data_IF_641067423036
#
_entry.id   IF_641067423036
#
_cell.length_a   1.000
_cell.length_b   1.000
_cell.length_c   1.000
_cell.angle_alpha   90.00
_cell.angle_beta   90.00
_cell.angle_gamma   90.00
#
_symmetry.space_group_name_H-M   'P 1'
#
loop_
_entity.id
_entity.type
_entity.pdbx_description
1 polymer ?
#
# COMPACT_ATOMS: atom_id res chain seq x y z
N UNK A 1 -13.09 -4.67 -60.41
CA UNK A 1 -12.47 -4.86 -59.28
C UNK A 1 -12.74 -4.48 -58.14
N UNK A 2 -12.90 -4.53 -57.12
CA UNK A 2 -13.92 -4.07 -55.87
C UNK A 2 -12.79 -4.55 -54.87
N UNK A 3 -12.04 -3.64 -54.01
CA UNK A 3 -11.29 -3.68 -52.91
C UNK A 3 -12.27 -3.16 -52.01
N UNK A 4 -13.03 -4.30 -51.15
CA UNK A 4 -13.72 -3.89 -49.70
C UNK A 4 -12.17 -4.02 -48.77
N UNK A 5 -12.05 -3.04 -48.17
CA UNK A 5 -11.41 -2.91 -46.88
C UNK A 5 -12.29 -3.91 -46.04
N UNK A 6 -11.79 -4.75 -45.16
CA UNK A 6 -12.15 -4.64 -44.00
C UNK A 6 -11.84 -4.24 -42.88
N UNK A 7 -12.54 -3.20 -42.59
CA UNK A 7 -12.36 -2.37 -41.19
C UNK A 7 -12.54 -3.65 -40.35
N UNK A 8 -11.17 -4.17 -39.45
CA UNK A 8 -11.21 -4.74 -38.35
C UNK A 8 -11.19 -4.10 -37.59
N UNK A 9 -12.78 -3.85 -36.94
CA UNK A 9 -12.93 -2.96 -35.88
C UNK A 9 -12.08 -3.66 -34.47
N UNK A 10 -11.27 -3.36 -34.08
CA UNK A 10 -10.30 -3.54 -33.10
C UNK A 10 -11.39 -3.13 -31.83
N UNK A 11 -12.42 -4.24 -31.23
CA UNK A 11 -13.19 -3.45 -30.43
C UNK A 11 -11.73 -3.70 -29.21
N UNK A 12 -12.17 -3.21 -28.49
CA UNK A 12 -11.08 -2.57 -27.08
C UNK A 12 -11.49 -3.62 -26.09
N UNK A 13 -10.30 -4.85 -26.62
CA UNK A 13 -10.76 -6.20 -25.00
C UNK A 13 -10.67 -5.09 -23.92
N UNK A 14 -11.54 -5.46 -23.15
CA UNK A 14 -12.03 -5.15 -21.68
C UNK A 14 -10.91 -5.57 -20.79
N UNK A 15 -9.44 -5.17 -20.37
CA UNK A 15 -8.35 -5.84 -19.66
C UNK A 15 -9.35 -6.64 -17.90
N UNK A 16 -9.04 -7.70 -17.93
CA UNK A 16 -9.39 -8.60 -16.72
C UNK A 16 -8.71 -8.87 -15.49
N UNK A 17 -8.72 -7.88 -14.46
CA UNK A 17 -7.93 -7.95 -13.23
C UNK A 17 -8.39 -8.21 -12.33
N UNK A 18 -7.68 -9.15 -11.45
CA UNK A 18 -7.95 -10.09 -10.18
C UNK A 18 -7.21 -9.17 -9.43
N UNK A 19 -7.93 -8.67 -8.40
CA UNK A 19 -7.56 -7.69 -6.76
C UNK A 19 -7.74 -9.08 -5.68
N UNK A 20 -6.50 -9.29 -4.80
CA UNK A 20 -6.74 -9.35 -3.93
C UNK A 20 -7.63 -9.21 -2.78
N UNK A 21 -8.39 -9.02 -2.16
CA UNK A 21 -8.74 -7.89 -1.37
C UNK A 21 -10.23 -7.40 -1.80
N UNK A 22 -10.00 -6.25 -1.83
CA UNK A 22 -10.88 -5.55 -2.39
C UNK A 22 -11.83 -4.84 -1.52
N UNK A 23 -11.85 -4.66 -0.78
CA UNK A 23 -12.34 -4.41 0.71
C UNK A 23 -12.04 -3.46 1.80
N UNK A 24 -10.57 -3.01 2.02
CA UNK A 24 -10.18 -2.58 3.11
C UNK A 24 -9.15 -1.69 2.40
N UNK A 25 -8.65 -0.34 2.62
CA UNK A 25 -7.71 0.24 2.26
C UNK A 25 -6.97 0.10 0.90
N UNK A 26 -5.24 -0.45 0.57
CA UNK A 26 -5.16 -0.35 -0.37
C UNK A 26 -5.65 -1.44 -1.58
N UNK A 27 -6.57 -2.37 -1.47
CA UNK A 27 -6.94 -3.19 -1.89
C UNK A 27 -8.51 -2.58 -2.80
N UNK A 28 -9.26 -2.18 -1.76
CA UNK A 28 -10.34 -1.06 -2.05
C UNK A 28 -10.05 -0.36 -2.93
N UNK A 29 -8.99 0.83 -2.62
CA UNK A 29 -8.74 1.46 -3.11
C UNK A 29 -8.06 1.06 -5.05
N UNK A 30 -6.81 0.28 -4.96
CA UNK A 30 -6.84 -0.35 -6.58
C UNK A 30 -8.05 -0.86 -6.83
N UNK A 31 -9.05 -2.02 -6.72
CA UNK A 31 -9.63 -2.21 -7.06
C UNK A 31 -10.92 -1.12 -7.56
N UNK A 32 -11.29 -0.46 -6.98
CA UNK A 32 -11.84 1.00 -7.50
C UNK A 32 -11.45 1.75 -8.39
N UNK A 33 -9.93 2.27 -8.66
CA UNK A 33 -9.08 2.64 -9.80
C UNK A 33 -9.30 2.05 -10.69
N UNK A 34 -9.03 0.50 -10.76
CA UNK A 34 -8.98 0.11 -11.91
C UNK A 34 -10.52 -0.37 -12.92
N UNK A 35 -11.82 -0.25 -11.96
CA UNK A 35 -13.01 -0.20 -12.14
C UNK A 35 -13.54 1.01 -12.91
N UNK A 36 -12.64 1.98 -12.54
CA UNK A 36 -12.77 3.62 -12.72
C UNK A 36 -12.46 3.83 -13.82
N UNK A 37 -11.36 3.11 -14.37
CA UNK A 37 -10.04 2.76 -15.42
C UNK A 37 -10.62 1.81 -17.02
N UNK A 38 -11.77 1.64 -16.74
CA UNK A 38 -12.55 0.71 -17.69
C UNK A 38 -12.29 -1.17 -17.62
N UNK A 39 -11.40 -1.53 -16.64
CA UNK A 39 -10.78 -2.73 -16.20
C UNK A 39 -12.63 -3.32 -15.75
N UNK A 40 -12.33 -4.66 -16.04
CA UNK A 40 -13.43 -5.64 -15.46
C UNK A 40 -12.62 -6.34 -14.31
N UNK A 41 -12.90 -5.52 -13.44
CA UNK A 41 -12.27 -5.87 -12.31
C UNK A 41 -12.95 -6.78 -11.20
N UNK A 42 -12.22 -8.69 -10.79
CA UNK A 42 -12.25 -9.31 -9.62
C UNK A 42 -11.96 -8.85 -8.58
N UNK A 43 -12.53 -8.73 -7.95
CA UNK A 43 -12.31 -9.48 -6.24
C UNK A 43 -12.01 -10.61 -5.74
N UNK A 44 -10.99 -11.08 -5.15
CA UNK A 44 -11.37 -12.11 -4.24
C UNK A 44 -11.18 -11.61 -2.87
N UNK A 45 -12.46 -12.43 -2.22
CA UNK A 45 -11.96 -12.24 -0.21
C UNK A 45 -13.71 -13.20 0.14
N UNK A 46 -13.61 -13.13 1.62
CA UNK A 46 -14.24 -14.11 2.11
C UNK A 46 -15.85 -13.52 2.79
N UNK A 47 -16.53 -12.23 1.79
CA UNK A 47 -17.41 -11.77 1.97
C UNK A 47 -17.62 -11.25 2.87
N UNK A 48 -17.04 -10.99 4.33
CA UNK A 48 -17.29 -10.52 5.41
C UNK A 48 -17.53 -8.59 5.23
N UNK A 49 -17.40 -8.16 4.90
CA UNK A 49 -17.53 -6.96 4.14
C UNK A 49 -17.97 -6.23 3.04
N UNK A 50 -18.76 -5.69 3.13
CA UNK A 50 -19.34 -4.89 1.76
C UNK A 50 -18.44 -4.76 0.82
N UNK A 51 -18.99 -4.81 -0.93
CA UNK A 51 -17.99 -4.83 -1.93
C UNK A 51 -18.21 -3.83 -2.46
N UNK A 52 -17.50 -3.45 -3.33
CA UNK A 52 -17.59 -2.40 -4.12
C UNK A 52 -18.49 -2.79 -5.18
N UNK A 53 -19.02 -1.31 -5.73
CA UNK A 53 -19.68 -1.25 -7.06
C UNK A 53 -19.29 -1.76 -8.58
N UNK A 54 -20.31 -2.49 -9.12
CA UNK A 54 -19.01 -2.81 -10.30
C UNK A 54 -18.17 -3.55 -10.17
N UNK A 55 -17.90 -4.12 -9.46
CA UNK A 55 -16.58 -5.55 -9.81
C UNK A 55 -17.31 -6.70 -9.66
N UNK A 56 -17.01 -7.88 -9.96
CA UNK A 56 -17.17 -9.20 -10.15
C UNK A 56 -16.69 -9.82 -8.71
N UNK A 57 -17.58 -10.52 -7.85
CA UNK A 57 -16.60 -10.63 -6.85
C UNK A 57 -17.16 -12.20 -6.36
N UNK A 58 -15.40 -13.10 -5.82
CA UNK A 58 -15.06 -14.17 -5.94
C UNK A 58 -15.42 -14.72 -4.57
N UNK A 59 -16.19 -15.73 -3.68
CA UNK A 59 -16.65 -15.20 -2.47
C UNK A 59 -15.39 -16.56 -2.13
N UNK A 60 -14.32 -16.52 -1.71
CA UNK A 60 -13.52 -17.18 -0.94
C UNK A 60 -12.61 -16.97 -0.05
N UNK A 61 -11.82 -18.39 0.61
CA UNK A 61 -10.85 -17.78 1.47
C UNK A 61 -9.85 -18.46 0.99
N UNK A 62 -8.77 -17.12 1.09
CA UNK A 62 -7.48 -17.20 0.25
C UNK A 62 -6.42 -18.50 0.90
N UNK A 63 -7.00 -18.86 2.04
CA UNK A 63 -6.19 -20.19 2.87
C UNK A 63 -6.73 -21.43 1.92
N UNK A 64 -7.99 -21.53 1.42
CA UNK A 64 -8.44 -22.57 0.62
C UNK A 64 -9.18 -22.54 -0.32
N UNK A 65 -8.75 -22.15 -1.23
CA UNK A 65 -9.10 -21.21 -2.65
C UNK A 65 -9.51 -22.81 -3.81
N UNK A 66 -9.19 -24.28 -3.35
CA UNK A 66 -9.57 -25.27 -4.61
C UNK A 66 -9.54 -25.45 -5.56
N UNK A 67 -10.28 -25.55 -6.56
CA UNK A 67 -10.38 -25.00 -8.10
C UNK A 67 -11.23 -24.01 -7.94
N UNK A 68 -11.28 -23.08 -7.07
CA UNK A 68 -12.54 -22.13 -7.45
C UNK A 68 -12.20 -20.89 -8.50
N UNK A 69 -10.71 -20.68 -8.92
CA UNK A 69 -10.75 -19.72 -10.14
C UNK A 69 -9.73 -20.96 -10.99
N UNK A 70 -9.85 -22.16 -11.15
CA UNK A 70 -9.63 -22.79 -12.14
C UNK A 70 -9.94 -22.34 -14.01
N UNK A 71 -11.08 -21.62 -13.18
CA UNK A 71 -11.91 -21.37 -14.94
C UNK A 71 -11.78 -20.30 -15.32
N UNK A 72 -11.14 -19.30 -14.59
CA UNK A 72 -10.86 -17.62 -14.48
C UNK A 72 -8.91 -17.93 -15.23
N UNK A 73 -9.28 -16.95 -16.45
CA UNK A 73 -8.00 -16.46 -16.88
C UNK A 73 -8.29 -15.08 -16.66
N UNK A 74 -6.84 -14.02 -16.18
CA UNK A 74 -7.20 -12.79 -15.87
C UNK A 74 -5.67 -12.44 -17.04
N UNK A 75 -6.27 -10.60 -17.66
CA UNK A 75 -4.74 -10.00 -17.72
C UNK A 75 -3.76 -9.97 -16.65
N UNK A 76 -4.29 -9.64 -15.17
CA UNK A 76 -3.19 -9.75 -14.56
C UNK A 76 -4.13 -9.84 -13.07
N UNK A 77 -2.88 -10.18 -12.36
CA UNK A 77 -3.33 -10.84 -10.43
C UNK A 77 -2.63 -9.10 -9.93
N UNK A 78 -3.51 -8.73 -9.08
CA UNK A 78 -2.61 -7.42 -8.65
C UNK A 78 -2.89 -8.11 -7.29
N UNK A 79 -2.18 -9.00 -6.36
CA UNK A 79 -1.74 -9.30 -5.25
C UNK A 79 -1.71 -8.34 -4.14
N UNK A 80 -2.32 -7.84 -3.14
CA UNK A 80 -2.17 -6.89 -2.63
C UNK A 80 -2.23 -7.82 -1.02
N UNK A 81 -3.15 -8.78 -0.87
CA UNK A 81 -3.79 -9.68 0.50
C UNK A 81 -2.33 -10.70 0.41
N UNK A 82 -1.57 -11.05 -0.14
CA UNK A 82 -0.57 -12.15 0.52
C UNK A 82 0.39 -11.28 0.75
N UNK A 83 1.05 -11.94 2.14
CA UNK A 83 1.46 -11.81 3.18
C UNK A 83 2.58 -13.04 3.34
N UNK A 84 2.37 -13.89 2.76
CA UNK A 84 3.64 -15.01 2.77
C UNK A 84 3.63 -16.44 1.62
N UNK A 85 4.47 -16.88 2.09
CA UNK A 85 4.76 -18.14 0.55
C UNK A 85 3.17 -18.46 0.57
N UNK A 86 2.74 -19.45 1.46
CA UNK A 86 1.13 -20.30 1.50
C UNK A 86 0.07 -19.49 0.38
N UNK A 87 0.15 -17.85 0.91
CA UNK A 87 -0.85 -16.97 0.62
C UNK A 87 -0.42 -16.77 -1.39
N UNK A 88 0.78 -16.98 -1.56
CA UNK A 88 0.97 -16.61 -3.09
C UNK A 88 0.79 -17.98 -4.00
N UNK A 89 1.03 -18.80 -3.06
CA UNK A 89 1.14 -20.54 -3.78
C UNK A 89 -0.41 -20.60 -4.08
N UNK A 90 -1.35 -20.84 -2.75
CA UNK A 90 -2.55 -20.92 -3.09
C UNK A 90 -3.12 -20.06 -4.36
N UNK A 91 -3.09 -18.99 -4.49
CA UNK A 91 -3.27 -18.35 -5.84
C UNK A 91 -2.84 -19.05 -6.98
N UNK A 92 -1.42 -19.18 -7.32
CA UNK A 92 -0.87 -19.69 -8.45
C UNK A 92 -1.67 -21.34 -9.01
N UNK A 93 -1.65 -22.14 -7.86
CA UNK A 93 -2.15 -23.60 -7.80
C UNK A 93 -3.66 -23.85 -8.24
N UNK A 94 -4.51 -22.46 -7.64
CA UNK A 94 -5.75 -22.48 -8.12
C UNK A 94 -6.35 -21.84 -9.33
N UNK A 95 -5.67 -20.88 -10.11
CA UNK A 95 -5.99 -19.73 -10.90
C UNK A 95 -5.45 -20.67 -12.09
N UNK A 96 -6.54 -20.64 -13.25
CA UNK A 96 -7.01 -21.11 -14.43
C UNK A 96 -5.28 -20.66 -15.65
N UNK A 97 -5.34 -19.39 -15.72
CA UNK A 97 -3.88 -18.77 -16.03
C UNK A 97 -4.36 -17.11 -15.62
N UNK A 98 -2.92 -16.39 -16.50
CA UNK A 98 -2.62 -15.14 -16.35
C UNK A 98 -1.64 -14.83 -16.94
N UNK A 99 -1.65 -13.78 -17.64
CA UNK A 99 -0.31 -12.75 -17.96
C UNK A 99 0.20 -12.35 -17.77
N UNK A 100 0.21 -11.41 -16.65
CA UNK A 100 0.85 -10.47 -15.34
C UNK A 100 0.28 -10.85 -13.68
N UNK A 101 1.74 -10.99 -13.26
CA UNK A 101 1.45 -10.88 -11.47
C UNK A 101 2.08 -9.86 -11.21
N UNK A 102 1.45 -9.07 -10.03
CA UNK A 102 2.03 -7.98 -9.42
C UNK A 102 1.66 -8.21 -7.85
N UNK A 103 3.35 -8.54 -7.07
CA UNK A 103 2.91 -8.66 -5.93
C UNK A 103 2.92 -7.35 -5.19
N UNK A 104 2.30 -7.13 -4.17
CA UNK A 104 2.58 -5.76 -3.15
C UNK A 104 3.36 -6.34 -1.99
N UNK A 105 4.08 -5.89 -2.22
CA UNK A 105 5.35 -6.61 -0.84
C UNK A 105 5.81 -4.99 -0.10
N UNK A 106 6.81 -5.07 0.63
CA UNK A 106 6.74 -3.89 1.46
C UNK A 106 8.48 -3.76 1.79
N UNK A 107 8.70 -2.96 1.74
CA UNK A 107 9.96 -2.54 2.89
C UNK A 107 10.55 -3.07 4.05
N UNK A 108 9.56 -3.66 4.62
CA UNK A 108 9.80 -4.52 5.58
C UNK A 108 10.65 -5.35 5.12
N UNK A 109 10.95 -5.98 3.58
CA UNK A 109 11.56 -7.32 3.48
C UNK A 109 13.20 -7.10 3.54
N UNK A 110 13.97 -5.82 3.50
CA UNK A 110 15.17 -4.95 3.84
C UNK A 110 15.19 -4.96 5.51
N UNK A 111 16.73 -6.16 5.71
CA UNK A 111 17.40 -6.23 6.71
C UNK A 111 17.33 -4.82 7.58
N UNK A 112 17.38 -4.58 8.51
CA UNK A 112 17.86 -3.30 9.38
C UNK A 112 19.05 -2.65 9.43
N UNK A 113 19.98 -3.88 9.24
CA UNK A 113 21.40 -3.92 8.82
C UNK A 113 21.98 -3.31 7.79
N UNK A 114 21.11 -3.36 6.52
CA UNK A 114 21.24 -2.68 5.05
C UNK A 114 21.75 -1.39 5.23
N UNK A 115 21.92 -0.90 4.08
CA UNK A 115 22.72 0.70 4.00
C UNK A 115 21.72 1.44 2.94
N UNK A 116 21.10 2.73 3.94
CA UNK A 116 20.13 3.04 3.61
C UNK A 116 20.93 4.52 2.63
N UNK A 117 19.71 4.98 1.64
CA UNK A 117 18.56 4.23 1.06
C UNK A 117 18.40 2.56 0.61
N UNK A 118 17.74 2.30 1.00
CA UNK A 118 17.65 0.80 0.61
C UNK A 118 16.76 1.02 -1.04
N UNK A 119 18.30 -0.44 -2.16
CA UNK A 119 17.89 -0.32 -2.97
C UNK A 119 17.39 -1.65 -3.45
N UNK A 120 16.59 -2.21 -4.54
CA UNK A 120 16.15 -3.25 -4.89
C UNK A 120 17.54 -3.78 -5.29
N UNK A 121 18.50 -4.14 -5.41
CA UNK A 121 19.67 -4.78 -5.35
C UNK A 121 20.56 -5.15 -4.28
N UNK A 122 19.81 -4.56 -2.99
CA UNK A 122 20.47 -4.82 -1.26
C UNK A 122 19.42 -6.56 -1.58
N UNK A 123 20.43 -7.55 -0.62
CA UNK A 123 19.89 -8.38 -0.35
C UNK A 123 18.57 -8.12 0.73
N UNK A 124 17.44 -9.30 0.82
CA UNK A 124 16.29 -9.23 1.19
C UNK A 124 16.43 -10.31 2.46
N UNK A 125 15.95 -10.20 3.60
CA UNK A 125 15.87 -10.64 4.75
C UNK A 125 15.16 -10.66 5.80
N UNK A 126 15.46 -10.87 7.09
CA UNK A 126 15.26 -10.45 8.73
C UNK A 126 15.31 -9.52 9.05
N UNK A 127 14.08 -8.41 8.80
CA UNK A 127 14.19 -7.25 9.83
C UNK A 127 13.62 -7.93 11.30
N UNK A 128 14.13 -7.52 12.30
CA UNK A 128 14.15 -7.55 13.34
C UNK A 128 12.76 -6.25 13.89
N UNK A 129 12.60 -5.24 13.65
CA UNK A 129 11.11 -4.51 13.44
C UNK A 129 10.06 -4.88 13.16
N UNK A 130 10.03 -5.70 12.00
CA UNK A 130 9.11 -6.07 11.60
C UNK A 130 8.59 -7.56 11.39
N UNK A 131 9.97 -8.21 12.11
CA UNK A 131 9.75 -9.95 13.04
C UNK A 131 8.79 -10.78 11.37
N UNK A 132 8.23 -11.13 12.15
CA UNK A 132 6.82 -12.35 10.93
C UNK A 132 6.11 -11.71 10.15
N UNK A 133 6.33 -10.72 10.03
CA UNK A 133 5.62 -10.24 8.81
C UNK A 133 6.44 -9.59 7.29
N UNK A 134 7.58 -9.24 7.80
CA UNK A 134 8.80 -9.21 6.72
C UNK A 134 9.16 -10.50 6.09
N UNK A 135 9.64 -11.37 7.45
CA UNK A 135 9.62 -12.68 6.67
C UNK A 135 8.46 -13.37 5.77
N UNK A 136 7.37 -13.11 6.68
CA UNK A 136 6.60 -13.63 5.25
C UNK A 136 6.31 -13.21 3.90
N UNK A 137 6.50 -11.65 3.78
CA UNK A 137 7.55 -11.19 2.35
C UNK A 137 8.35 -11.58 1.96
N UNK A 138 9.57 -11.72 2.43
CA UNK A 138 10.42 -12.03 2.00
C UNK A 138 10.25 -13.67 1.22
N UNK A 139 9.72 -13.88 1.77
CA UNK A 139 8.97 -15.76 1.29
C UNK A 139 8.04 -15.86 0.67
N UNK A 140 7.36 -14.94 0.42
CA UNK A 140 6.19 -14.96 -0.84
C UNK A 140 7.45 -14.31 -1.84
N UNK A 141 8.32 -13.50 -2.35
CA UNK A 141 8.72 -12.84 -3.47
C UNK A 141 9.43 -13.86 -4.18
N UNK A 142 9.91 -14.58 -2.86
CA UNK A 142 11.14 -15.98 -3.39
C UNK A 142 9.90 -16.62 -3.60
N UNK A 143 9.18 -17.24 -3.21
CA UNK A 143 8.15 -18.34 -3.70
C UNK A 143 7.76 -17.99 -5.31
N UNK A 144 7.18 -16.46 -5.11
CA UNK A 144 6.74 -16.07 -5.97
C UNK A 144 7.87 -16.03 -7.42
N UNK A 145 8.89 -15.43 -7.45
CA UNK A 145 10.09 -15.82 -8.32
C UNK A 145 10.24 -16.00 -8.84
N UNK A 146 10.45 -17.69 -8.11
CA UNK A 146 10.66 -19.48 -8.75
C UNK A 146 9.38 -19.83 -9.67
N UNK A 147 8.46 -19.62 -9.37
CA UNK A 147 7.48 -20.37 -9.89
C UNK A 147 7.31 -18.97 -11.67
N UNK A 148 6.93 -17.78 -11.23
CA UNK A 148 6.66 -16.63 -12.39
C UNK A 148 7.72 -16.17 -12.14
N UNK A 149 8.88 -15.82 -13.20
CA UNK A 149 10.28 -15.14 -13.16
C UNK A 149 9.87 -13.96 -13.60
N UNK A 150 8.81 -13.27 -14.44
CA UNK A 150 8.75 -12.29 -14.60
C UNK A 150 7.84 -11.20 -13.75
N UNK A 151 7.20 -12.07 -13.08
CA UNK A 151 6.06 -11.15 -12.10
C UNK A 151 7.43 -10.13 -11.64
N UNK A 152 6.38 -9.38 -11.39
CA UNK A 152 6.58 -7.78 -10.64
C UNK A 152 6.38 -7.27 -9.24
N UNK A 153 7.58 -7.14 -8.50
CA UNK A 153 7.06 -6.79 -7.22
C UNK A 153 7.46 -5.20 -6.61
N UNK A 154 6.18 -4.82 -5.86
CA UNK A 154 6.60 -3.96 -5.26
C UNK A 154 6.85 -3.90 -3.69
N UNK A 155 7.50 -2.63 -3.35
CA UNK A 155 7.78 -3.11 -2.31
C UNK A 155 7.82 -1.43 -1.69
N UNK A 156 6.35 -0.98 -0.94
CA UNK A 156 6.40 0.33 -0.77
C UNK A 156 6.35 0.60 1.01
N UNK A 157 7.12 1.39 1.29
CA UNK A 157 7.12 2.38 2.20
C UNK A 157 5.60 2.66 3.17
N UNK A 158 5.38 3.42 3.73
CA UNK A 158 4.44 3.50 4.47
C UNK A 158 3.42 4.18 3.77
N UNK A 159 2.35 3.15 2.74
CA UNK A 159 1.00 3.43 2.01
C UNK A 159 0.23 4.48 3.08
N UNK A 160 -0.47 5.50 2.12
CA UNK A 160 -1.78 6.57 2.93
C UNK A 160 -2.06 7.01 1.50
N UNK A 161 -3.66 7.62 1.91
CA UNK A 161 -4.76 8.14 1.19
C UNK A 161 -5.66 7.93 1.81
N UNK A 162 -6.91 8.21 0.92
CA UNK A 162 -8.51 8.09 1.20
C UNK A 162 -8.27 6.49 1.61
N UNK A 163 -9.41 5.60 2.06
CA UNK A 163 -9.44 5.01 2.69
C UNK A 163 -8.91 4.27 3.44
N UNK A 164 -7.79 4.81 4.09
CA UNK A 164 -6.64 4.62 5.51
C UNK A 164 -7.48 4.03 6.35
N UNK A 165 -7.20 2.67 7.16
CA UNK A 165 -7.92 2.30 8.14
C UNK A 165 -7.02 1.72 9.74
N UNK A 166 -5.71 2.22 8.89
CA UNK A 166 -4.74 2.09 10.37
C UNK A 166 -4.58 3.63 10.69
N UNK A 167 -4.22 3.67 12.13
CA UNK A 167 -4.20 4.92 12.69
C UNK A 167 -2.94 5.68 13.03
N UNK A 168 -3.10 6.05 11.58
CA UNK A 168 -1.42 7.03 11.37
C UNK A 168 -1.80 8.60 11.26
N UNK A 169 -1.81 8.94 9.92
CA UNK A 169 -2.51 10.17 9.82
C UNK A 169 -3.82 10.42 9.98
N UNK A 170 -4.32 9.30 10.44
CA UNK A 170 -6.14 9.31 11.64
C UNK A 170 -5.82 10.09 13.05
N UNK A 171 -4.78 9.31 13.50
CA UNK A 171 -4.96 9.64 14.55
C UNK A 171 -4.31 11.45 14.91
N UNK A 172 -3.08 11.81 14.09
CA UNK A 172 -3.18 13.01 13.89
C UNK A 172 -3.92 14.35 13.85
N UNK A 173 -5.00 13.68 13.13
CA UNK A 173 -5.82 14.34 12.36
C UNK A 173 -7.19 14.52 13.34
N UNK A 174 -7.36 13.41 14.31
CA UNK A 174 -7.90 13.21 15.57
C UNK A 174 -7.38 14.10 16.72
N UNK A 175 -6.10 14.76 16.86
CA UNK A 175 -5.57 15.46 17.44
C UNK A 175 -5.79 16.56 17.12
N UNK A 176 -5.60 17.21 15.93
CA UNK A 176 -6.01 18.20 15.77
C UNK A 176 -7.28 18.62 15.78
N UNK A 177 -8.53 17.96 15.29
CA UNK A 177 -9.81 17.90 15.43
C UNK A 177 -10.10 18.42 17.20
N UNK A 178 -9.50 18.07 17.91
CA UNK A 178 -9.70 18.07 19.29
C UNK A 178 -8.87 19.28 20.01
N UNK A 179 -7.96 20.17 19.18
CA UNK A 179 -6.95 20.84 19.77
C UNK A 179 -6.19 20.30 20.69
N UNK A 180 -6.07 19.18 20.81
CA UNK A 180 -4.91 18.65 21.59
C UNK A 180 -3.41 18.92 21.20
N UNK A 181 -2.33 19.11 22.49
CA UNK A 181 -1.11 19.37 22.39
C UNK A 181 -0.69 17.82 21.22
N UNK A 182 0.28 17.78 20.77
CA UNK A 182 0.76 16.68 20.27
C UNK A 182 2.28 16.09 20.34
N UNK A 183 2.07 14.93 20.95
CA UNK A 183 3.71 14.67 21.76
C UNK A 183 4.28 13.77 21.09
N UNK A 184 5.17 14.43 20.54
CA UNK A 184 6.66 14.16 19.41
C UNK A 184 7.35 13.37 20.47
N UNK A 185 7.43 12.02 19.31
CA UNK A 185 9.13 11.32 19.77
C UNK A 185 10.41 11.94 20.23
N UNK A 186 11.33 12.06 21.04
CA UNK A 186 12.49 12.24 21.48
C UNK A 186 12.53 13.90 20.34
N UNK A 187 13.28 14.01 19.22
CA UNK A 187 13.56 15.51 19.00
C UNK A 187 12.63 15.59 17.25
N UNK A 188 11.87 14.40 17.01
CA UNK A 188 10.64 14.67 15.76
C UNK A 188 11.96 14.78 15.03
N UNK A 189 13.26 14.30 14.66
CA UNK A 189 13.78 14.78 13.26
C UNK A 189 13.92 12.95 12.39
N UNK A 190 13.08 12.44 13.00
CA UNK A 190 13.00 10.59 12.46
C UNK A 190 12.35 10.80 11.20
N UNK A 191 13.05 10.55 9.82
CA UNK A 191 12.65 10.20 8.81
C UNK A 191 11.90 9.71 8.96
N UNK A 192 10.46 9.72 7.90
CA UNK A 192 9.59 8.87 7.49
C UNK A 192 9.23 8.97 5.68
N UNK A 193 9.20 7.65 5.25
CA UNK A 193 8.45 8.05 3.75
C UNK A 193 7.29 7.54 3.42
N UNK A 194 6.61 8.00 2.37
CA UNK A 194 5.48 7.89 2.40
C UNK A 194 4.98 7.17 1.10
N UNK A 195 3.71 6.71 0.69
CA UNK A 195 3.48 6.84 -0.74
C UNK A 195 1.89 6.89 -0.67
N UNK A 196 1.90 7.69 -1.79
CA UNK A 196 -0.04 7.60 -2.25
C UNK A 196 -0.43 6.87 -2.66
N UNK A 197 -1.67 5.83 -2.01
CA UNK A 197 -2.64 4.99 -2.49
C UNK A 197 -2.20 4.62 -3.98
N UNK A 198 -2.85 6.11 -5.05
CA UNK A 198 -3.07 6.64 -6.00
C UNK A 198 -1.93 6.31 -6.68
N UNK A 199 -0.76 6.62 -6.79
CA UNK A 199 0.50 6.39 -7.37
C UNK A 199 0.51 5.09 -7.40
N UNK A 200 0.37 4.51 -6.48
CA UNK A 200 0.50 2.62 -6.10
C UNK A 200 -0.27 2.36 -7.75
N UNK A 201 -1.61 2.82 -7.30
CA UNK A 201 -2.39 2.39 -8.90
C UNK A 201 -1.54 2.87 -9.89
N UNK A 202 -1.44 3.95 -10.05
CA UNK A 202 -0.83 4.26 -11.46
C UNK A 202 0.33 3.63 -11.74
N UNK A 203 1.76 3.37 -11.29
CA UNK A 203 2.75 2.62 -11.11
C UNK A 203 2.09 0.99 -11.54
N UNK A 204 1.50 0.61 -11.16
CA UNK A 204 0.61 -0.92 -11.52
C UNK A 204 0.46 -0.64 -12.92
N UNK A 205 -0.84 0.42 -13.65
CA UNK A 205 -1.16 0.93 -14.27
C UNK A 205 0.11 0.68 -15.61
N UNK A 206 1.48 1.55 -14.80
CA UNK A 206 2.25 1.74 -15.73
C UNK A 206 3.26 0.65 -16.09
N UNK A 207 3.26 -0.37 -15.15
CA UNK A 207 3.69 -1.53 -15.08
C UNK A 207 2.76 -2.42 -16.49
N UNK A 208 1.67 -2.46 -16.39
CA UNK A 208 0.67 -3.48 -17.01
C UNK A 208 0.94 -2.79 -18.69
N UNK A 209 1.01 -1.54 -18.76
CA UNK A 209 0.83 -0.95 -20.19
C UNK A 209 2.50 -1.07 -20.60
N UNK A 210 3.64 -0.84 -19.96
CA UNK A 210 4.83 -0.90 -20.45
C UNK A 210 5.88 -2.09 -20.57
N UNK A 211 5.62 -3.11 -19.38
CA UNK A 211 6.28 -4.06 -19.47
C UNK A 211 7.63 -3.53 -19.41
N UNK A 212 8.11 -3.20 -18.42
CA UNK A 212 9.37 -2.92 -18.00
C UNK A 212 10.70 -3.78 -17.66
N UNK A 213 11.46 -3.74 -17.93
CA UNK A 213 12.92 -4.97 -17.85
C UNK A 213 12.90 -5.23 -16.59
N UNK A 214 12.69 -4.11 -15.80
CA UNK A 214 13.55 -4.14 -14.16
C UNK A 214 11.78 -4.57 -13.75
N UNK A 215 12.01 -6.23 -13.01
CA UNK A 215 10.83 -6.62 -12.07
C UNK A 215 10.51 -6.46 -10.61
N UNK A 216 11.00 -5.58 -10.10
CA UNK A 216 11.51 -5.51 -8.55
C UNK A 216 11.56 -3.84 -8.46
N UNK A 217 10.65 -3.36 -7.95
CA UNK A 217 10.50 -1.42 -7.66
C UNK A 217 10.11 -1.27 -6.33
N UNK A 218 10.87 -0.44 -5.91
CA UNK A 218 10.88 0.44 -4.44
C UNK A 218 10.23 1.00 -5.18
N UNK A 219 8.70 1.39 -4.09
CA UNK A 219 7.80 2.28 -4.80
C UNK A 219 7.74 3.60 -3.69
N UNK A 220 7.61 4.91 -3.61
CA UNK A 220 7.68 5.98 -2.50
C UNK A 220 7.62 7.29 -2.77
N UNK A 221 7.70 8.37 -2.40
CA UNK A 221 7.70 9.43 -2.47
C UNK A 221 9.43 9.63 -2.48
N UNK A 222 9.83 10.68 -3.33
CA UNK A 222 11.19 11.18 -2.98
C UNK A 222 11.75 11.94 -2.57
N UNK A 223 10.34 12.83 -1.81
CA UNK A 223 10.95 13.32 -0.81
C UNK A 223 10.64 12.48 -0.06
N UNK A 224 11.31 12.65 1.72
CA UNK A 224 11.13 12.08 2.85
C UNK A 224 10.66 13.39 3.44
N UNK A 225 10.15 13.20 4.82
CA UNK A 225 9.63 14.35 5.78
C UNK A 225 10.67 13.56 7.05
N UNK A 226 10.34 14.44 7.78
CA UNK A 226 10.86 13.86 9.50
C UNK A 226 9.54 14.10 10.20
N UNK A 227 9.18 13.43 11.23
CA UNK A 227 8.11 12.98 12.00
C UNK A 227 7.57 14.99 12.35
N UNK A 228 8.65 16.14 12.83
CA UNK A 228 8.08 17.26 13.22
C UNK A 228 6.92 18.05 11.70
N UNK A 229 7.68 18.01 10.61
CA UNK A 229 6.86 18.10 9.27
C UNK A 229 5.89 17.50 8.54
N UNK A 230 5.61 15.98 9.33
CA UNK A 230 4.74 15.44 8.78
C UNK A 230 3.22 15.53 10.27
N UNK A 231 3.88 15.56 11.37
CA UNK A 231 2.37 16.16 12.13
C UNK A 231 2.34 18.19 11.48
N UNK A 232 3.15 19.16 11.17
CA UNK A 232 2.45 20.46 11.03
C UNK A 232 2.22 20.03 9.74
N UNK A 233 1.95 19.17 9.06
CA UNK A 233 1.12 19.02 7.51
C UNK A 233 0.00 18.68 7.83
N UNK A 234 -0.37 17.78 9.04
CA UNK A 234 -1.43 17.11 9.47
C UNK A 234 -2.28 18.39 10.31
N UNK A 235 -1.94 19.30 10.81
CA UNK A 235 -2.50 19.80 11.74
C UNK A 235 -2.81 21.02 10.85
N UNK A 236 -1.95 21.73 9.36
CA UNK A 236 -2.08 22.46 8.84
C UNK A 236 -3.72 22.26 7.95
N UNK A 237 -3.55 20.88 7.35
CA UNK A 237 -4.45 20.35 6.38
C UNK A 237 -6.06 20.11 7.48
N UNK A 238 -6.27 20.21 8.58
CA UNK A 238 -7.39 20.11 9.34
C UNK A 238 -7.30 21.63 9.64
N UNK A 239 -6.30 22.75 9.39
CA UNK A 239 -6.65 24.19 10.21
C UNK A 239 -7.06 24.17 11.76
N UNK A 240 -5.87 23.15 12.47
CA UNK A 240 -6.05 23.18 13.32
C UNK A 240 -4.23 24.32 14.48
N UNK A 241 -4.51 25.27 15.23
CA UNK A 241 -3.17 25.06 15.82
C UNK A 241 -2.38 24.14 16.30
N UNK A 242 -1.13 24.06 16.61
CA UNK A 242 0.07 22.92 17.12
C UNK A 242 0.65 23.27 18.36
N UNK A 243 0.54 22.78 19.63
CA UNK A 243 1.60 23.03 20.26
C UNK A 243 2.27 21.36 20.17
N UNK A 244 3.34 21.55 20.52
CA UNK A 244 4.04 20.06 20.18
C UNK A 244 5.03 20.02 21.69
N UNK A 245 4.67 18.87 22.20
CA UNK A 245 5.37 18.19 23.19
C UNK A 245 6.57 16.96 22.93
N UNK A 246 7.67 17.37 23.25
CA UNK A 246 8.79 16.65 22.99
C UNK A 246 9.11 15.68 23.91
N UNK A 247 8.74 14.39 23.63
CA UNK A 247 8.93 13.31 24.98
C UNK A 247 10.26 12.22 24.32
N UNK A 248 11.39 12.68 25.10
CA UNK A 248 12.56 12.36 25.72
C UNK A 248 12.85 11.01 26.12
N UNK A 249 11.99 11.11 27.27
CA UNK A 249 12.42 9.99 28.22
C UNK A 249 11.77 8.68 28.37
N UNK A 250 10.52 8.51 27.14
CA UNK A 250 9.80 7.31 27.11
C UNK A 250 10.57 6.30 26.22
N UNK A 251 10.69 4.79 26.46
CA UNK A 251 11.58 3.24 25.32
C UNK A 251 10.43 3.40 24.56
N UNK A 252 8.86 3.22 24.80
CA UNK A 252 7.90 2.99 23.79
C UNK A 252 7.14 3.62 22.82
N UNK A 253 7.84 4.55 21.87
CA UNK A 253 6.99 5.37 21.47
C UNK A 253 5.71 4.49 20.52
N UNK A 254 5.92 3.58 20.66
CA UNK A 254 4.30 2.59 19.75
C UNK A 254 3.31 2.85 20.97
N UNK A 255 3.18 3.26 22.32
CA UNK A 255 2.25 3.50 22.84
C UNK A 255 1.74 4.49 22.58
N UNK A 256 1.99 5.64 22.27
CA UNK A 256 1.38 7.29 21.95
C UNK A 256 1.73 7.44 20.89
N UNK A 257 2.15 6.94 19.57
CA UNK A 257 2.61 7.43 18.30
C UNK A 257 3.00 6.18 17.38
N UNK A 258 2.38 6.68 16.23
CA UNK A 258 1.76 5.73 15.15
C UNK A 258 3.00 5.02 14.76
N UNK A 259 4.16 5.50 14.23
CA UNK A 259 5.59 4.62 13.77
C UNK A 259 6.65 3.90 14.96
N UNK A 260 7.07 3.17 14.18
CA UNK A 260 8.34 2.57 14.94
C UNK A 260 9.51 3.50 15.24
N UNK A 261 10.56 3.30 15.81
CA UNK A 261 11.63 4.57 16.27
C UNK A 261 12.14 3.71 15.32
N UNK A 262 12.27 3.91 13.53
CA UNK A 262 13.13 3.03 12.67
C UNK A 262 12.54 3.91 11.63
N UNK A 263 13.90 4.18 11.16
CA UNK A 263 14.16 4.66 9.18
C UNK A 263 14.24 3.71 8.65
N UNK A 264 13.48 3.54 7.48
CA UNK A 264 13.38 3.11 5.88
C UNK A 264 13.04 4.03 5.19
N UNK A 265 14.14 4.27 4.44
CA UNK A 265 14.22 5.30 3.48
C UNK A 265 14.80 4.25 2.14
N UNK A 266 14.07 4.40 1.15
CA UNK A 266 13.77 3.27 -0.34
C UNK A 266 14.51 4.18 -1.13
N UNK A 267 15.65 3.86 -1.84
CA UNK A 267 15.58 4.35 -3.16
C UNK A 267 14.77 4.08 -4.24
N UNK A 268 14.51 5.30 -4.63
CA UNK A 268 13.10 4.71 -5.75
C UNK A 268 13.16 5.22 -7.43
N UNK A 269 14.66 5.48 -7.40
CA UNK A 269 14.88 5.36 -8.70
C UNK A 269 14.68 5.11 -9.79
N UNK A 270 14.44 3.65 -9.58
CA UNK A 270 13.65 2.40 -10.66
C UNK A 270 12.41 3.35 -10.78
N UNK A 271 11.37 3.33 -9.97
CA UNK A 271 9.81 4.06 -10.17
C UNK A 271 9.86 5.18 -10.55
N UNK A 272 11.15 6.09 -10.39
CA UNK A 272 10.86 7.53 -11.14
C UNK A 272 11.24 7.56 -12.33
N UNK A 273 11.68 6.49 -13.15
CA UNK A 273 11.65 5.97 -14.80
C UNK A 273 10.30 6.07 -14.90
N UNK A 274 9.09 5.07 -14.33
CA UNK A 274 7.75 4.85 -14.95
C UNK A 274 6.46 6.02 -14.14
N UNK A 275 7.09 6.96 -13.16
CA UNK A 275 6.31 8.04 -12.46
C UNK A 275 7.47 8.54 -11.73
N UNK A 276 7.78 9.63 -12.52
CA UNK A 276 8.36 10.68 -12.24
C UNK A 276 7.91 12.18 -11.11
N UNK A 277 6.75 11.80 -11.54
CA UNK A 277 5.83 13.00 -10.61
C UNK A 277 4.95 11.88 -10.04
N UNK A 278 5.62 12.25 -8.32
CA UNK A 278 4.09 11.90 -7.22
C UNK A 278 3.80 12.74 -6.51
N UNK A 279 2.45 12.15 -6.25
CA UNK A 279 1.64 13.26 -5.31
C UNK A 279 2.19 13.89 -4.16
N UNK A 280 1.83 15.52 -3.69
CA UNK A 280 2.74 15.86 -3.24
C UNK A 280 1.86 15.78 -2.14
N UNK A 281 2.61 15.69 -0.29
CA UNK A 281 2.52 14.99 0.71
C UNK A 281 1.53 15.84 1.32
N UNK A 282 1.33 17.02 1.22
CA UNK A 282 0.06 18.08 1.90
C UNK A 282 -1.12 17.75 1.12
N UNK A 283 -0.80 17.68 -0.41
CA UNK A 283 -2.40 17.34 -1.23
C UNK A 283 -2.81 16.36 -0.90
N UNK A 284 -2.09 15.04 -1.05
CA UNK A 284 -2.44 13.20 -0.35
C UNK A 284 -2.76 13.70 1.01
N UNK A 285 -2.41 14.78 2.03
CA UNK A 285 -3.05 14.42 2.92
C UNK A 285 -4.22 15.02 3.61
N UNK A 286 -4.35 16.23 2.68
CA UNK A 286 -5.92 16.86 2.81
C UNK A 286 -7.01 15.63 2.04
N UNK A 287 -6.89 14.80 0.83
CA UNK A 287 -7.61 14.07 -0.07
C UNK A 287 -7.69 13.14 1.44
N UNK A 288 -6.70 12.67 2.28
CA UNK A 288 -6.65 11.83 3.24
C UNK A 288 -7.85 12.26 4.55
N UNK A 289 -7.54 13.36 5.02
CA UNK A 289 -8.52 14.14 5.36
C UNK A 289 -9.74 14.63 5.00
N UNK A 290 -9.94 14.87 4.03
CA UNK A 290 -11.56 14.94 3.32
C UNK A 290 -12.34 13.52 3.69
N UNK A 291 -11.53 12.11 3.25
CA UNK A 291 -11.94 10.66 3.30
C UNK A 291 -12.74 10.51 4.95
N UNK A 292 -11.56 10.83 5.77
CA UNK A 292 -11.56 11.10 7.33
C UNK A 292 -12.58 11.68 7.76
N UNK A 293 -12.92 12.67 7.56
CA UNK A 293 -13.98 13.37 8.25
C UNK A 293 -15.26 12.89 7.95
N UNK A 294 -15.52 12.13 6.94
CA UNK A 294 -16.83 10.99 6.83
C UNK A 294 -16.76 9.56 6.79
N UNK A 295 -15.92 9.17 7.46
CA UNK A 295 -15.24 7.33 7.33
C UNK A 295 -14.58 7.65 8.93
N UNK A 296 -14.57 8.30 9.71
CA UNK A 296 -13.83 8.00 10.57
C UNK A 296 -13.59 6.78 11.21
N UNK A 297 -15.14 5.89 11.33
CA UNK A 297 -15.85 4.84 11.87
C UNK A 297 -15.16 3.51 11.29
N UNK A 298 -14.42 3.93 10.60
CA UNK A 298 -13.57 2.74 9.67
C UNK A 298 -12.17 2.44 9.95
N UNK A 299 -11.86 3.44 10.49
CA UNK A 299 -10.34 3.91 11.26
C UNK A 299 -10.29 2.51 12.47
N UNK A 300 -9.42 1.93 12.26
CA UNK A 300 -9.11 0.97 13.76
C UNK A 300 -8.42 1.36 14.60
N UNK A 301 -8.96 2.17 15.76
CA UNK A 301 -8.36 3.18 16.79
C UNK A 301 -7.56 2.30 17.64
N UNK A 302 -5.87 2.86 17.94
CA UNK A 302 -5.02 2.59 19.11
C UNK A 302 -5.41 3.33 20.01
N UNK A 303 -5.09 2.75 21.45
CA UNK A 303 -5.55 3.48 23.19
C UNK A 303 -4.41 4.48 23.22
N UNK A 304 -3.21 5.50 22.39
CA UNK A 304 -2.61 6.32 21.88
C UNK A 304 -2.79 7.71 22.91
N UNK A 305 -4.10 8.06 22.61
CA UNK A 305 -4.87 8.98 23.49
C UNK A 305 -4.60 8.86 24.59
N UNK A 306 -5.50 7.46 25.10
CA UNK A 306 -5.19 7.04 27.05
C UNK A 306 -4.57 6.73 27.45
N UNK A 307 -3.42 6.88 26.93
CA UNK A 307 -2.10 6.49 27.61
C UNK A 307 -1.41 7.69 27.57
N UNK A 308 -1.27 8.96 26.22
CA UNK A 308 -0.63 10.10 26.54
C UNK A 308 -1.71 10.74 27.88
N UNK A 309 -2.94 10.69 28.04
CA UNK A 309 -3.70 10.93 28.76
C UNK A 309 -3.11 10.74 30.33
N UNK A 310 -3.07 9.40 30.36
CA UNK A 310 -2.60 8.86 31.82
C UNK A 310 -1.15 9.27 32.31
N UNK A 311 -0.36 9.06 31.09
CA UNK A 311 1.55 9.18 31.91
C UNK A 311 2.03 10.49 31.73
N UNK A 312 1.52 11.39 30.63
CA UNK A 312 2.00 13.14 29.99
C UNK A 312 0.81 13.86 30.47
N UNK A 313 -0.16 13.92 30.86
CA UNK A 313 -1.45 14.79 31.22
C UNK A 313 -1.68 15.07 32.88
#
# INVERSE_FOLDING_TARGET
MNFYYEFIIQGDFVKRVLVTGGTVFVSKYVAKYFQSNNYEVYVLNRGTKEQIENVKFICADRSNLDDCLKEYSFDAIIDVCGYNRKDVQNILDSVGGFKDYIFISSSAVYPETNIKPFSENQGIGLNKIWGKYGMGKVEGEKYLLSRVPNAYILRPPYLYGPMQNVYREPFVFECALKNRKFYIPKDGKMKLQFFHVNDLCKIIEKILEMHPEDHIFNVGNKEVVDINSFVELCYKVVGAPLEKVYVTDHQNQRSYFSFYDYEYILDVSRQNKLLPEQKDLYEGLKESYEWYKNNSHEVIKKDYIKFIEKNFE
#
